data_IF_836785169869
#
_entry.id   IF_836785169869
#
_cell.length_a   1.000
_cell.length_b   1.000
_cell.length_c   1.000
_cell.angle_alpha   90.00
_cell.angle_beta   90.00
_cell.angle_gamma   90.00
#
_symmetry.space_group_name_H-M   'P 1'
#
loop_
_entity.id
_entity.type
_entity.pdbx_description
1 polymer ?
#
# COMPACT_ATOMS: atom_id res chain seq x y z
N UNK A 1 -6.90 14.75 -4.50
CA UNK A 1 -5.09 14.50 -4.36
C UNK A 1 -4.54 13.67 -3.47
N UNK A 2 -4.84 14.47 -1.87
CA UNK A 2 -4.05 13.36 -1.08
C UNK A 2 -4.33 11.69 -1.22
N UNK A 3 -5.98 11.42 -0.99
CA UNK A 3 -5.74 9.97 -1.06
C UNK A 3 -5.53 9.43 -2.00
N UNK A 4 -5.76 9.95 -2.83
CA UNK A 4 -4.94 8.38 -4.45
C UNK A 4 -3.26 9.07 -3.78
N UNK A 5 -2.78 9.57 -3.39
CA UNK A 5 -1.25 9.41 -2.68
C UNK A 5 -1.36 8.36 -1.74
N UNK A 6 -1.82 8.60 -0.63
CA UNK A 6 -2.59 7.49 0.09
C UNK A 6 -2.71 6.07 -0.22
N UNK A 7 -3.58 6.12 -1.55
CA UNK A 7 -3.66 4.18 -2.12
C UNK A 7 -2.49 3.73 -3.04
N UNK A 8 -1.80 4.91 -3.24
CA UNK A 8 -0.43 3.96 -3.46
C UNK A 8 0.24 2.83 -2.90
N UNK A 9 -0.16 3.20 -1.46
CA UNK A 9 0.58 2.06 -0.46
C UNK A 9 -0.58 1.18 0.20
N UNK A 10 -1.89 1.03 -0.42
CA UNK A 10 -2.45 -0.01 -0.05
C UNK A 10 -2.00 -1.23 -0.24
N UNK A 11 -2.37 -2.79 0.64
CA UNK A 11 -2.32 -3.55 0.27
C UNK A 11 -2.61 -4.42 -0.94
N UNK A 12 -3.81 -4.01 -1.68
CA UNK A 12 -4.27 -4.03 -2.98
C UNK A 12 -3.40 -3.99 -3.96
N UNK A 13 -3.09 -4.64 -4.71
CA UNK A 13 -2.24 -3.45 -5.80
C UNK A 13 -3.54 -2.85 -7.09
N UNK A 14 -4.59 -3.37 -6.76
CA UNK A 14 -5.82 -2.56 -7.91
C UNK A 14 -5.54 -1.57 -6.90
N UNK A 15 -5.85 -1.02 -6.05
CA UNK A 15 -6.05 0.14 -5.06
C UNK A 15 -4.92 1.01 -5.49
N UNK A 16 -3.51 0.15 -5.66
CA UNK A 16 -2.06 0.93 -5.65
C UNK A 16 -2.27 1.37 -7.24
N UNK A 17 -2.72 0.50 -8.30
CA UNK A 17 -3.07 0.90 -9.57
C UNK A 17 -3.36 1.72 -9.90
N UNK A 18 -5.15 1.62 -9.58
CA UNK A 18 -6.05 2.71 -9.81
C UNK A 18 -5.70 4.05 -9.30
N UNK A 19 -5.12 4.05 -8.11
CA UNK A 19 -4.87 5.29 -7.29
C UNK A 19 -3.51 5.78 -8.35
N UNK A 20 -2.80 5.81 -9.15
CA UNK A 20 -1.75 5.95 -10.19
C UNK A 20 -2.44 6.10 -11.54
N UNK A 21 -3.42 5.82 -11.56
CA UNK A 21 -4.40 6.21 -12.98
C UNK A 21 -4.74 7.19 -12.93
N UNK A 22 -5.65 7.33 -11.55
CA UNK A 22 -6.23 8.76 -11.06
C UNK A 22 -5.45 9.75 -11.06
N UNK A 23 -4.12 10.21 -10.25
CA UNK A 23 -3.69 10.78 -10.36
C UNK A 23 -3.07 10.97 -11.31
N UNK A 24 -2.67 10.38 -12.54
CA UNK A 24 -2.50 10.74 -13.82
C UNK A 24 -3.58 11.74 -14.38
N UNK A 25 -5.10 11.07 -14.45
CA UNK A 25 -6.00 12.27 -14.76
C UNK A 25 -6.13 13.36 -14.59
N UNK A 26 -5.75 12.58 -13.22
CA UNK A 26 -5.78 14.93 -12.78
C UNK A 26 -4.66 15.55 -13.09
N UNK A 27 -3.49 15.55 -13.19
CA UNK A 27 -2.13 16.17 -13.65
C UNK A 27 -2.18 16.23 -14.62
N UNK A 28 -3.36 15.43 -15.70
CA UNK A 28 -3.75 16.00 -17.22
C UNK A 28 -4.80 17.07 -17.48
N UNK A 29 -6.02 16.84 -16.18
CA UNK A 29 -6.89 17.68 -16.04
C UNK A 29 -6.34 19.05 -15.86
N UNK A 30 -5.38 18.99 -14.55
CA UNK A 30 -4.83 20.09 -13.86
C UNK A 30 -3.24 20.04 -13.75
N UNK A 31 -2.61 20.70 -14.77
CA UNK A 31 -1.32 20.63 -14.43
C UNK A 31 -0.19 20.84 -13.34
N UNK A 32 -0.93 22.01 -12.79
CA UNK A 32 -0.78 22.65 -11.58
C UNK A 32 -0.78 21.75 -10.22
N UNK A 33 -1.26 20.29 -10.33
CA UNK A 33 -1.00 19.63 -9.64
C UNK A 33 -0.19 18.34 -9.02
N UNK A 34 0.97 18.69 -10.19
CA UNK A 34 2.25 17.88 -10.05
C UNK A 34 3.22 18.34 -9.53
N UNK A 35 2.67 18.44 -8.18
CA UNK A 35 4.08 18.75 -6.51
C UNK A 35 4.87 17.62 -6.77
N UNK A 36 5.83 18.01 -5.63
CA UNK A 36 6.85 17.28 -5.39
C UNK A 36 6.70 15.80 -4.51
N UNK A 37 5.00 15.83 -3.46
CA UNK A 37 4.79 14.96 -2.99
C UNK A 37 3.90 14.11 -3.50
N UNK A 38 3.29 14.30 -4.83
CA UNK A 38 2.83 13.71 -6.02
C UNK A 38 4.38 12.78 -6.97
N UNK A 39 5.04 13.86 -7.28
CA UNK A 39 6.49 12.96 -8.06
C UNK A 39 6.82 11.95 -7.15
N UNK A 40 7.16 12.08 -5.78
CA UNK A 40 8.11 11.51 -4.82
C UNK A 40 6.98 10.40 -4.64
N UNK A 41 5.78 10.08 -4.40
CA UNK A 41 5.18 8.80 -4.01
C UNK A 41 4.76 8.14 -5.32
N UNK A 42 4.77 8.53 -6.65
CA UNK A 42 4.57 8.28 -7.87
C UNK A 42 6.33 7.30 -8.23
N UNK A 43 7.29 7.93 -7.55
CA UNK A 43 8.90 7.75 -8.04
C UNK A 43 9.16 6.60 -6.97
N UNK A 44 8.25 6.34 -5.61
CA UNK A 44 8.41 5.34 -4.93
C UNK A 44 7.19 4.08 -5.76
N UNK A 45 6.66 4.73 -5.77
CA UNK A 45 5.93 3.34 -6.80
C UNK A 45 6.25 2.68 -8.53
N UNK A 46 7.42 3.31 -9.00
CA UNK A 46 8.32 2.68 -9.44
C UNK A 46 8.73 1.40 -9.18
N UNK A 47 8.90 1.43 -7.72
CA UNK A 47 9.56 -0.23 -7.30
C UNK A 47 8.72 -1.22 -7.30
N UNK A 48 7.29 -0.85 -7.60
CA UNK A 48 6.45 -1.93 -7.12
C UNK A 48 6.66 -3.17 -7.68
N UNK A 49 5.79 -3.89 -7.03
CA UNK A 49 6.06 -5.71 -7.01
C UNK A 49 4.66 -5.52 -8.67
N UNK A 50 3.73 -4.95 -8.42
CA UNK A 50 2.82 -5.53 -9.99
C UNK A 50 3.66 -4.49 -10.94
N UNK A 51 4.08 -5.27 -11.79
CA UNK A 51 4.08 -4.14 -13.43
C UNK A 51 2.85 -3.37 -13.71
N UNK A 52 1.94 -4.14 -13.53
CA UNK A 52 0.57 -3.12 -13.59
C UNK A 52 0.55 -1.55 -12.81
N UNK A 53 0.96 -1.42 -11.45
CA UNK A 53 1.35 -0.13 -10.76
C UNK A 53 2.38 0.51 -11.33
N UNK A 54 3.43 -0.80 -11.42
CA UNK A 54 5.21 0.53 -11.94
C UNK A 54 4.62 0.85 -13.60
N UNK A 55 3.55 0.54 -14.36
CA UNK A 55 3.30 1.22 -15.74
C UNK A 55 2.59 2.15 -15.81
N UNK A 56 1.52 2.27 -14.73
CA UNK A 56 0.77 2.95 -14.24
C UNK A 56 1.21 4.52 -13.66
N UNK A 57 2.07 3.98 -12.80
CA UNK A 57 3.54 5.23 -12.23
C UNK A 57 4.02 5.95 -13.12
N UNK A 58 4.87 5.11 -14.02
CA UNK A 58 5.32 5.76 -15.07
C UNK A 58 4.76 6.70 -15.63
N UNK A 59 3.38 6.16 -16.44
CA UNK A 59 2.48 7.14 -17.34
C UNK A 59 2.01 8.21 -16.48
N UNK A 60 2.40 8.02 -15.23
CA UNK A 60 1.67 9.50 -13.88
C UNK A 60 2.65 10.48 -14.16
N UNK A 61 3.89 9.84 -14.12
CA UNK A 61 5.02 10.53 -14.21
C UNK A 61 5.41 11.63 -15.65
N UNK A 62 4.86 10.75 -16.42
CA UNK A 62 4.88 11.30 -17.93
C UNK A 62 4.05 12.32 -18.48
N UNK A 63 3.45 12.11 -17.50
CA UNK A 63 2.06 13.15 -17.79
C UNK A 63 2.48 14.56 -16.55
N UNK A 64 3.18 14.73 -15.48
CA UNK A 64 4.05 15.84 -14.95
C UNK A 64 4.83 15.97 -15.94
N UNK A 65 5.78 15.69 -16.70
CA UNK A 65 6.66 16.06 -17.50
C UNK A 65 7.83 14.80 -17.48
N UNK A 66 7.88 14.42 -16.60
CA UNK A 66 9.44 13.03 -16.17
C UNK A 66 9.45 12.46 -17.38
N UNK A 67 10.32 12.20 -17.51
CA UNK A 67 10.91 11.24 -18.62
C UNK A 67 11.43 9.88 -17.77
N UNK A 68 10.94 8.87 -17.19
CA UNK A 68 11.37 7.81 -16.70
C UNK A 68 11.75 6.42 -17.73
N UNK A 69 13.21 6.67 -17.62
CA UNK A 69 14.24 5.59 -18.14
C UNK A 69 13.88 4.31 -17.68
N UNK A 70 13.76 2.98 -18.29
CA UNK A 70 14.14 2.01 -18.20
C UNK A 70 15.05 0.98 -18.18
N UNK A 71 15.36 1.55 -16.74
CA UNK A 71 17.23 0.97 -16.32
C UNK A 71 16.76 -0.63 -16.10
N UNK A 72 17.57 -1.78 -16.88
CA UNK A 72 17.85 -2.74 -16.56
C UNK A 72 18.12 -3.37 -15.33
N UNK A 73 18.55 -2.56 -14.70
CA UNK A 73 19.52 -2.55 -13.29
C UNK A 73 18.37 -3.19 -11.68
N UNK A 74 17.04 -4.01 -12.53
CA UNK A 74 16.12 -4.90 -11.59
C UNK A 74 15.71 -6.12 -12.42
N UNK A 75 16.85 -6.95 -12.76
CA UNK A 75 16.04 -8.28 -13.29
C UNK A 75 16.63 -9.09 -12.28
N UNK A 76 16.93 -9.23 -11.18
CA UNK A 76 16.79 -10.42 -10.36
C UNK A 76 15.98 -10.32 -9.26
N UNK A 77 15.21 -11.37 -9.04
CA UNK A 77 14.22 -11.10 -8.71
C UNK A 77 14.31 -11.16 -6.97
N UNK A 78 14.04 -10.13 -6.70
CA UNK A 78 14.09 -8.95 -5.41
C UNK A 78 12.95 -9.39 -5.01
N UNK A 79 12.66 -10.17 -3.86
CA UNK A 79 11.30 -9.99 -2.87
C UNK A 79 10.82 -8.94 -2.64
N UNK A 80 9.45 -8.61 -3.31
CA UNK A 80 8.84 -7.54 -3.00
C UNK A 80 8.21 -7.30 -1.05
N UNK A 81 9.36 -7.03 -0.61
CA UNK A 81 9.61 -6.48 1.27
C UNK A 81 8.31 -5.09 1.21
N UNK A 82 7.43 -5.16 2.10
CA UNK A 82 6.40 -4.07 2.58
C UNK A 82 7.55 -2.70 2.26
N UNK A 83 7.21 -1.60 1.99
CA UNK A 83 7.79 -0.20 1.96
C UNK A 83 8.22 0.19 3.52
N UNK A 84 9.55 -0.25 4.09
CA UNK A 84 9.58 0.07 5.07
C UNK A 84 10.58 -0.41 6.09
N UNK A 85 12.03 -0.80 5.21
CA UNK A 85 12.85 -0.79 5.41
C UNK A 85 14.29 -0.17 3.83
N UNK A 86 15.18 0.25 4.49
CA UNK A 86 16.17 1.15 3.64
C UNK A 86 15.89 1.59 2.51
N UNK A 87 16.22 3.00 1.65
CA UNK A 87 16.39 3.48 0.58
C UNK A 87 18.31 2.79 0.26
N UNK A 88 18.39 2.35 -0.38
CA UNK A 88 20.01 1.96 -0.55
C UNK A 88 19.83 2.83 -2.03
N UNK A 89 20.28 4.38 -1.88
CA UNK A 89 20.73 5.23 -2.82
C UNK A 89 21.62 4.37 -3.58
N UNK A 90 21.81 4.73 -5.06
CA UNK A 90 22.85 4.61 -5.69
C UNK A 90 24.13 4.99 -5.62
N UNK A 91 25.52 4.18 -4.13
CA UNK A 91 26.24 5.01 -3.80
C UNK A 91 27.61 4.75 -5.85
N UNK A 92 27.60 5.85 -6.38
CA UNK A 92 28.26 5.82 -7.40
C UNK A 92 29.99 6.02 -6.86
N UNK A 93 30.72 4.69 -6.89
CA UNK A 93 31.86 4.31 -6.76
C UNK A 93 32.96 5.71 -7.27
N UNK A 94 33.44 6.53 -6.16
CA UNK A 94 34.81 7.24 -6.24
C UNK A 94 35.09 7.16 -4.65
N UNK A 95 36.32 6.70 -4.40
CA UNK A 95 36.81 6.36 -3.24
C UNK A 95 38.37 7.05 -2.86
N UNK A 96 39.10 7.45 -2.19
CA UNK A 96 38.94 7.52 -0.61
C UNK A 96 38.78 8.61 0.42
N UNK A 97 38.08 9.16 1.25
CA UNK A 97 38.08 9.90 2.28
C UNK A 97 37.88 9.24 3.86
N UNK A 98 38.49 8.81 4.72
CA UNK A 98 39.07 8.52 5.90
C UNK A 98 37.63 8.98 6.87
N UNK A 99 36.45 8.33 7.26
CA UNK A 99 35.57 8.96 8.23
C UNK A 99 36.22 8.82 9.85
N UNK A 100 36.39 9.76 10.37
CA UNK A 100 37.12 9.98 11.67
C UNK A 100 35.80 9.30 12.35
N UNK A 101 36.13 8.22 13.36
CA UNK A 101 35.54 7.51 14.49
C UNK A 101 34.18 8.21 15.52
N UNK A 102 33.14 7.94 15.35
CA UNK A 102 32.45 8.45 16.32
C UNK A 102 32.78 8.15 17.39
N UNK A 103 33.07 9.25 18.61
CA UNK A 103 32.75 9.28 20.01
C UNK A 103 32.07 8.42 20.84
N UNK A 104 31.62 7.57 21.71
CA UNK A 104 30.51 7.30 22.59
C UNK A 104 29.90 8.53 22.81
N UNK A 105 28.25 7.91 22.26
CA UNK A 105 27.57 8.91 22.58
C UNK A 105 26.80 8.35 24.49
N UNK A 106 27.06 9.15 25.62
CA UNK A 106 26.29 8.33 26.74
C UNK A 106 25.14 7.85 26.80
N UNK A 107 25.00 6.74 26.81
CA UNK A 107 23.60 5.69 27.29
C UNK A 107 22.89 6.71 28.65
N UNK A 108 22.36 7.54 28.87
CA UNK A 108 21.10 8.21 29.42
C UNK A 108 20.04 7.82 29.52
N UNK A 109 20.08 6.54 30.08
CA UNK A 109 18.22 6.14 29.95
C UNK A 109 17.42 6.34 30.91
N UNK A 110 17.05 7.25 31.02
CA UNK A 110 16.26 7.82 31.99
C UNK A 110 14.91 7.11 32.73
N UNK A 111 15.08 6.15 33.65
CA UNK A 111 13.83 5.33 33.82
C UNK A 111 13.09 5.42 35.13
N UNK A 112 11.82 5.63 34.11
CA UNK A 112 10.71 6.02 34.68
C UNK A 112 9.69 4.80 35.20
N UNK A 113 9.27 5.15 36.78
CA UNK A 113 8.95 4.33 37.47
C UNK A 113 7.83 3.45 37.22
N UNK A 114 8.42 2.32 37.13
CA UNK A 114 7.45 0.85 37.45
C UNK A 114 5.82 1.14 37.38
N UNK A 115 4.99 1.29 36.73
CA UNK A 115 3.59 1.14 36.56
C UNK A 115 2.95 0.08 37.01
N UNK A 116 2.38 -0.17 37.98
CA UNK A 116 1.55 -1.26 38.89
C UNK A 116 0.78 -2.03 37.60
N UNK A 117 0.38 -3.58 38.14
CA UNK A 117 -0.68 -4.58 37.94
C UNK A 117 -1.84 -4.05 37.26
N UNK A 118 -2.03 -3.70 36.31
CA UNK A 118 -3.99 -3.31 35.80
C UNK A 118 -4.66 -5.13 36.31
N UNK A 119 -5.94 -4.66 36.63
CA UNK A 119 -6.43 -6.08 36.51
C UNK A 119 -6.97 -7.02 35.40
N UNK A 120 -7.48 -8.67 34.86
CA UNK A 120 -7.74 -9.11 34.38
C UNK A 120 -8.74 -8.55 33.20
N UNK A 121 -8.91 -8.77 32.02
CA UNK A 121 -9.40 -8.90 30.58
C UNK A 121 -11.12 -8.46 31.18
N UNK A 122 -11.72 -7.97 30.58
CA UNK A 122 -12.97 -7.52 29.77
C UNK A 122 -12.83 -7.78 28.35
N UNK A 123 -13.30 -8.68 27.85
CA UNK A 123 -13.57 -9.34 26.15
C UNK A 123 -14.31 -8.19 26.08
N UNK A 124 -14.16 -7.89 24.24
CA UNK A 124 -14.88 -6.85 23.62
C UNK A 124 -15.71 -7.77 22.96
N UNK A 125 -16.93 -7.18 23.55
CA UNK A 125 -18.37 -7.60 22.83
C UNK A 125 -18.36 -7.53 21.55
N UNK A 126 -18.56 -8.88 21.06
CA UNK A 126 -18.56 -8.39 19.24
C UNK A 126 -19.79 -7.96 18.76
N UNK A 127 -19.75 -6.73 18.47
CA UNK A 127 -20.98 -5.99 18.12
C UNK A 127 -21.23 -6.55 16.33
N UNK A 128 -22.33 -7.62 16.72
CA UNK A 128 -22.69 -8.39 15.56
C UNK A 128 -24.27 -7.53 14.73
N UNK A 129 -24.41 -7.23 14.03
CA UNK A 129 -25.28 -6.03 13.62
C UNK A 129 -26.78 -7.00 12.92
N UNK A 130 -27.51 -6.59 13.99
CA UNK A 130 -29.15 -7.57 13.86
C UNK A 130 -29.90 -7.88 12.16
N UNK A 131 -29.00 -7.58 11.74
CA UNK A 131 -29.31 -7.85 10.35
C UNK A 131 -29.94 -9.12 9.54
N UNK A 132 -29.60 -10.42 10.38
CA UNK A 132 -29.46 -11.35 9.64
C UNK A 132 -30.26 -12.23 10.27
N UNK A 133 -30.97 -12.06 11.25
CA UNK A 133 -32.27 -12.93 11.64
C UNK A 133 -33.62 -12.79 11.13
N UNK A 134 -34.00 -11.65 9.66
CA UNK A 134 -35.20 -11.46 9.41
C UNK A 134 -35.51 -12.86 8.11
N UNK A 135 -34.30 -13.72 7.84
CA UNK A 135 -34.62 -14.20 6.42
C UNK A 135 -34.71 -15.83 6.38
N UNK A 136 -34.80 -16.45 8.13
CA UNK A 136 -35.13 -17.74 8.06
C UNK A 136 -36.46 -18.21 8.45
N UNK A 137 -37.08 -17.40 8.33
CA UNK A 137 -38.89 -17.62 8.87
C UNK A 137 -39.47 -17.37 7.68
N UNK A 138 -39.09 -18.26 6.25
CA UNK A 138 -39.89 -18.37 5.33
C UNK A 138 -39.32 -20.19 4.92
N UNK A 139 -39.38 -21.07 5.18
CA UNK A 139 -39.39 -22.49 4.97
C UNK A 139 -40.67 -22.96 5.29
N UNK A 140 -41.51 -23.16 4.86
CA UNK A 140 -42.27 -24.50 4.77
C UNK A 140 -43.40 -23.60 3.93
N UNK A 141 -43.80 -25.02 2.95
CA UNK A 141 -44.74 -25.84 2.26
C UNK A 141 -44.16 -25.27 0.52
N UNK A 142 -44.08 -26.71 0.25
CA UNK A 142 -44.37 -28.25 0.28
C UNK A 142 -44.25 -29.10 -1.09
N UNK A 143 -43.49 -30.25 -1.44
CA UNK A 143 -43.18 -30.48 -2.69
C UNK A 143 -44.90 -31.33 -3.00
N UNK A 144 -44.78 -31.72 -4.11
CA UNK A 144 -44.37 -32.97 -4.70
C UNK A 144 -44.51 -33.10 -6.25
N UNK A 145 -43.31 -33.74 -6.56
CA UNK A 145 -43.50 -34.23 -7.96
C UNK A 145 -44.08 -34.76 -8.69
N UNK A 146 -44.53 -34.33 -9.97
CA UNK A 146 -45.10 -35.46 -10.91
C UNK A 146 -43.95 -35.25 -12.21
N UNK A 147 -43.46 -36.77 -12.37
CA UNK A 147 -42.57 -36.83 -13.60
C UNK A 147 -43.90 -37.26 -14.76
N UNK A 148 -43.66 -37.04 -16.11
CA UNK A 148 -44.43 -36.82 -17.41
C UNK A 148 -43.95 -37.09 -18.43
N UNK A 149 -43.33 -38.20 -18.64
CA UNK A 149 -42.91 -38.60 -20.16
C UNK A 149 -43.92 -39.03 -20.85
N UNK A 150 -43.79 -38.77 -22.00
CA UNK A 150 -44.93 -39.27 -23.66
C UNK A 150 -45.22 -37.55 -24.00
N UNK A 151 -45.59 -37.41 -25.52
CA UNK A 151 -45.17 -38.31 -26.65
C UNK A 151 -45.43 -37.52 -27.99
#
# INVERSE_FOLDING_TARGET
>A
MCAFIYGLNDCDERVRKESAIQIRKQTKKHPCCCNDKVVAALTYALGDCDKGVVRAATRALKACGYDVQKSACCSTASTCAPAAATCAAPVNSCAPTAPVAPAPVDSNVEQAPAAAPAPASAEPEAYFPSRLKGQQTKSKMGTPTTVGLRG
#
